data_IF_852974388133
#
_entry.id   IF_852974388133
#
_cell.length_a   1.000
_cell.length_b   1.000
_cell.length_c   1.000
_cell.angle_alpha   90.00
_cell.angle_beta   90.00
_cell.angle_gamma   90.00
#
_symmetry.space_group_name_H-M   'P 1'
#
loop_
_entity.id
_entity.type
_entity.pdbx_description
1 polymer ?
#
# COMPACT_ATOMS: atom_id res chain seq x y z
N UNK A 1 4.42 2.92 3.58
CA UNK A 1 3.07 3.91 4.45
C UNK A 1 2.22 3.58 4.05
N UNK A 2 0.94 3.46 5.09
CA UNK A 2 -0.16 3.29 5.18
C UNK A 2 -1.49 3.99 5.09
N UNK A 3 -2.53 4.15 4.31
CA UNK A 3 -3.29 5.12 4.75
C UNK A 3 -5.02 3.66 5.22
N UNK A 4 -5.69 4.41 5.94
CA UNK A 4 -6.78 4.08 6.68
C UNK A 4 -7.96 4.95 6.22
N UNK A 5 -8.89 4.27 5.57
CA UNK A 5 -10.06 4.86 5.30
C UNK A 5 -11.25 4.37 6.28
N UNK A 6 -12.19 4.96 6.00
CA UNK A 6 -13.40 3.94 6.41
C UNK A 6 -13.92 2.54 5.63
N UNK A 7 -13.45 2.74 3.94
CA UNK A 7 -13.63 2.15 3.13
C UNK A 7 -12.35 0.84 3.08
N UNK A 8 -11.52 0.93 3.84
CA UNK A 8 -10.67 -0.05 4.00
C UNK A 8 -8.78 0.22 4.39
N UNK A 9 -8.23 -0.64 4.32
CA UNK A 9 -6.43 -0.36 4.91
C UNK A 9 -5.87 -0.06 3.25
N UNK A 10 -4.83 0.86 2.89
CA UNK A 10 -4.01 1.04 1.75
C UNK A 10 -2.77 1.34 1.99
N UNK A 11 -1.82 -0.20 1.64
CA UNK A 11 -0.40 0.17 1.89
C UNK A 11 -0.01 0.61 0.08
N UNK A 12 1.50 1.48 0.79
CA UNK A 12 2.16 1.66 -0.32
C UNK A 12 3.43 1.61 0.06
N UNK A 13 3.56 0.30 -0.43
CA UNK A 13 5.52 0.13 -0.51
C UNK A 13 6.18 0.79 -1.63
N UNK A 14 7.17 0.96 -1.27
CA UNK A 14 8.63 1.82 -2.34
C UNK A 14 7.99 1.52 -3.64
N UNK A 15 7.71 2.60 -4.66
CA UNK A 15 7.40 2.80 -5.57
C UNK A 15 6.07 2.37 -6.21
N UNK A 16 4.85 2.64 -5.12
CA UNK A 16 4.05 2.51 -4.78
C UNK A 16 3.53 4.09 -4.63
N UNK A 17 2.12 4.64 -5.43
CA UNK A 17 1.14 5.77 -4.17
C UNK A 17 -0.22 5.44 -4.53
N UNK A 18 -0.68 6.02 -2.97
CA UNK A 18 -2.27 5.93 -2.90
C UNK A 18 -2.50 7.06 -3.45
N UNK A 19 -3.46 7.02 -4.58
CA UNK A 19 -4.49 7.90 -4.63
C UNK A 19 -5.50 8.64 -3.79
N UNK A 20 -6.03 9.27 -3.58
CA UNK A 20 -7.01 9.59 -2.17
C UNK A 20 -8.08 10.48 -2.59
N UNK A 21 -9.34 10.55 -3.04
CA UNK A 21 -10.11 11.22 -3.55
C UNK A 21 -10.35 12.32 -2.77
N UNK A 22 -10.75 13.67 -3.51
CA UNK A 22 -11.13 15.12 -2.49
C UNK A 22 -12.45 14.55 -1.09
N UNK A 23 -12.07 15.15 -0.08
CA UNK A 23 -12.70 15.28 0.83
C UNK A 23 -13.10 13.85 1.94
N UNK A 24 -12.19 12.27 1.29
CA UNK A 24 -12.15 11.25 1.64
C UNK A 24 -11.35 11.76 2.91
N UNK A 25 -11.99 11.19 4.58
CA UNK A 25 -11.56 11.42 5.26
C UNK A 25 -10.68 10.34 5.84
N UNK A 26 -9.28 10.23 6.03
CA UNK A 26 -8.24 9.47 6.25
C UNK A 26 -7.44 9.51 7.12
N UNK A 27 -6.77 8.48 7.52
CA UNK A 27 -5.37 8.75 8.38
C UNK A 27 -4.21 8.31 8.13
N UNK A 28 -2.84 8.69 7.76
CA UNK A 28 -1.42 8.16 7.30
C UNK A 28 -1.11 8.05 8.53
N UNK A 29 -0.44 6.66 8.41
CA UNK A 29 0.14 5.47 9.15
C UNK A 29 1.85 5.41 8.17
N UNK A 30 3.04 6.05 8.94
CA UNK A 30 4.48 5.86 8.51
C UNK A 30 4.97 5.16 9.52
N UNK A 31 6.07 4.94 9.37
CA UNK A 31 7.12 4.03 10.15
C UNK A 31 8.65 4.93 10.11
N UNK A 32 9.23 5.56 10.86
CA UNK A 32 10.32 6.37 11.19
C UNK A 32 11.20 6.47 10.02
N UNK A 33 11.58 5.58 9.00
CA UNK A 33 12.05 5.35 7.78
C UNK A 33 11.53 5.75 6.51
N UNK A 34 10.32 6.41 6.76
CA UNK A 34 9.21 7.23 5.43
C UNK A 34 9.42 7.86 5.31
N UNK A 35 10.26 7.96 3.90
CA UNK A 35 10.16 9.50 3.53
C UNK A 35 8.81 9.48 2.39
N UNK A 36 7.92 10.14 3.13
CA UNK A 36 6.52 10.69 2.33
C UNK A 36 6.61 11.46 1.26
N UNK A 37 5.86 11.47 0.13
CA UNK A 37 5.74 12.68 -0.58
C UNK A 37 4.34 13.14 -1.31
N UNK A 38 3.71 13.95 -1.10
CA UNK A 38 2.33 14.43 -1.07
C UNK A 38 2.56 15.43 -2.50
N UNK A 39 1.41 15.31 -3.30
CA UNK A 39 0.74 15.73 -4.23
C UNK A 39 -0.36 16.33 -4.23
N UNK A 40 -0.40 17.42 -3.80
CA UNK A 40 -2.07 17.95 -4.44
C UNK A 40 -2.81 18.63 -5.67
N UNK A 41 -3.43 17.80 -6.24
CA UNK A 41 -4.06 18.04 -7.45
C UNK A 41 -5.64 18.36 -7.15
N UNK A 42 -5.49 19.57 -7.83
CA UNK A 42 -6.66 20.32 -8.35
C UNK A 42 -7.78 19.50 -8.98
N UNK A 43 -8.88 18.69 -8.76
CA UNK A 43 -9.65 17.91 -9.70
C UNK A 43 -10.05 18.68 -11.34
N UNK A 44 -9.84 19.70 -11.60
CA UNK A 44 -9.73 20.13 -12.62
C UNK A 44 -8.53 19.96 -13.76
N UNK A 45 -7.86 19.52 -12.74
CA UNK A 45 -6.00 19.35 -13.64
C UNK A 45 -5.78 17.91 -14.14
N UNK A 46 -6.69 17.09 -13.83
CA UNK A 46 -6.60 15.85 -13.72
C UNK A 46 -8.18 15.15 -13.92
N UNK A 47 -8.49 14.78 -15.45
CA UNK A 47 -9.65 13.70 -16.09
C UNK A 47 -9.10 12.45 -15.30
N UNK A 48 -9.53 11.95 -14.35
CA UNK A 48 -9.25 10.39 -13.82
C UNK A 48 -11.01 9.36 -13.65
N UNK A 49 -11.46 8.99 -14.36
CA UNK A 49 -12.68 8.38 -14.39
C UNK A 49 -12.89 7.61 -13.20
N UNK A 50 -12.25 6.86 -12.44
CA UNK A 50 -12.05 6.68 -11.11
C UNK A 50 -11.26 7.80 -9.93
N UNK A 51 -11.44 8.63 -9.98
CA UNK A 51 -11.31 9.65 -9.20
C UNK A 51 -11.60 9.88 -7.62
N UNK A 52 -13.07 9.10 -7.57
CA UNK A 52 -13.70 8.44 -6.69
C UNK A 52 -13.20 7.98 -6.06
N UNK A 53 -12.65 6.91 -5.74
CA UNK A 53 -12.34 5.71 -4.99
C UNK A 53 -10.76 6.36 -4.80
N UNK A 54 -10.32 5.75 -3.27
CA UNK A 54 -8.96 5.24 -2.62
C UNK A 54 -8.60 3.94 -3.28
N UNK A 55 -7.12 4.19 -4.25
CA UNK A 55 -6.36 3.01 -5.34
C UNK A 55 -5.03 3.12 -4.75
N UNK A 56 -4.37 2.29 -4.91
CA UNK A 56 -2.92 2.04 -4.92
C UNK A 56 -2.67 1.96 -6.36
N UNK A 57 -1.81 2.52 -6.72
CA UNK A 57 -0.69 2.80 -8.03
C UNK A 57 0.46 2.33 -8.37
N UNK A 58 1.07 1.66 -9.14
CA UNK A 58 2.35 1.30 -9.12
C UNK A 58 3.08 2.70 -10.31
N UNK A 59 3.84 3.09 -9.65
CA UNK A 59 4.78 4.26 -9.67
C UNK A 59 6.04 4.12 -10.85
N UNK A 60 5.77 3.97 -11.99
CA UNK A 60 6.96 3.66 -13.14
C UNK A 60 8.44 4.31 -12.12
N UNK A 61 9.37 4.23 -12.93
CA UNK A 61 10.74 5.14 -13.17
C UNK A 61 10.41 6.50 -13.49
N UNK A 62 10.12 6.52 -14.26
CA UNK A 62 10.07 8.21 -14.29
C UNK A 62 8.98 8.82 -13.97
N UNK A 63 7.92 7.95 -13.51
CA UNK A 63 6.90 8.74 -12.73
C UNK A 63 7.39 9.59 -11.10
N UNK A 64 8.51 8.39 -10.75
CA UNK A 64 9.23 8.99 -9.58
C UNK A 64 10.17 10.26 -9.64
N UNK A 65 10.80 10.34 -10.82
CA UNK A 65 11.64 11.18 -11.06
C UNK A 65 11.05 12.47 -11.43
N UNK A 66 9.36 12.34 -11.99
CA UNK A 66 8.78 13.55 -12.49
C UNK A 66 8.32 14.21 -10.92
N UNK A 67 7.70 13.34 -9.78
CA UNK A 67 6.98 13.77 -8.66
C UNK A 67 8.58 14.12 -8.03
N UNK A 68 9.67 13.50 -8.08
CA UNK A 68 10.89 14.01 -7.51
C UNK A 68 10.81 15.63 -8.48
N UNK A 69 10.91 15.83 -9.57
CA UNK A 69 11.70 17.49 -9.78
C UNK A 69 10.27 18.26 -9.57
N UNK A 70 8.96 17.75 -10.11
CA UNK A 70 7.92 19.31 -9.43
C UNK A 70 7.70 19.19 -8.14
N UNK A 71 7.85 18.49 -7.20
CA UNK A 71 8.29 18.86 -5.92
C UNK A 71 8.85 19.57 -4.82
N UNK A 72 10.03 19.76 -6.10
CA UNK A 72 11.10 20.81 -6.11
C UNK A 72 10.65 22.65 -6.45
N UNK A 73 9.93 22.43 -7.39
CA UNK A 73 9.05 23.27 -7.90
C UNK A 73 8.62 24.79 -6.71
N UNK A 74 9.25 25.84 -6.52
CA UNK A 74 8.41 26.76 -6.07
C UNK A 74 6.52 26.82 -6.24
N UNK A 75 5.99 26.79 -5.62
CA UNK A 75 4.18 26.93 -5.27
C UNK A 75 3.49 27.74 -6.17
N UNK A 76 4.22 28.87 -6.69
CA UNK A 76 4.26 29.61 -7.68
C UNK A 76 5.20 29.57 -8.59
N UNK A 77 4.86 28.47 -9.58
CA UNK A 77 5.86 28.30 -10.36
C UNK A 77 4.89 28.68 -12.05
N UNK A 78 5.65 29.08 -13.75
CA UNK A 78 5.56 29.45 -14.50
C UNK A 78 4.43 28.27 -15.19
N UNK A 79 3.38 28.46 -15.25
CA UNK A 79 2.46 27.15 -15.95
C UNK A 79 2.45 27.16 -17.02
N UNK A 80 2.89 28.85 -18.01
CA UNK A 80 3.06 28.11 -19.47
C UNK A 80 4.71 27.77 -19.37
N UNK A 81 5.58 28.02 -18.90
CA UNK A 81 6.89 27.92 -19.07
C UNK A 81 7.39 26.26 -19.07
N UNK A 82 8.69 26.15 -18.88
CA UNK A 82 9.12 25.10 -18.77
C UNK A 82 8.62 24.03 -17.81
N UNK A 83 8.35 24.62 -16.29
CA UNK A 83 8.02 24.16 -15.30
C UNK A 83 6.30 23.31 -15.62
N UNK A 84 5.54 24.59 -16.07
CA UNK A 84 4.47 23.68 -16.40
C UNK A 84 4.14 22.93 -17.24
N UNK A 85 5.04 22.50 -18.37
CA UNK A 85 5.31 21.56 -19.20
C UNK A 85 5.47 20.59 -18.09
N UNK A 86 6.73 20.66 -17.61
CA UNK A 86 6.95 19.56 -16.36
C UNK A 86 5.44 19.04 -15.86
N UNK A 87 5.18 19.61 -15.80
CA UNK A 87 3.78 19.32 -14.42
C UNK A 87 2.85 18.90 -15.65
N UNK A 88 2.65 19.23 -16.11
CA UNK A 88 1.71 18.40 -17.75
C UNK A 88 1.93 17.23 -17.84
N UNK A 89 3.11 17.05 -17.97
CA UNK A 89 3.75 15.32 -18.20
C UNK A 89 3.45 14.29 -17.28
N UNK A 90 3.79 14.93 -15.59
CA UNK A 90 3.73 14.31 -14.68
C UNK A 90 1.91 13.86 -14.76
N UNK A 91 1.02 14.57 -14.86
CA UNK A 91 -0.54 14.28 -14.96
C UNK A 91 -0.69 13.71 -15.74
N UNK A 92 -0.41 13.67 -17.18
CA UNK A 92 -0.34 12.55 -17.93
C UNK A 92 0.16 11.32 -17.37
N UNK A 93 1.35 10.95 -17.22
CA UNK A 93 1.69 9.87 -16.47
C UNK A 93 0.86 9.24 -15.27
N UNK A 94 0.83 9.93 -14.62
CA UNK A 94 -0.27 9.71 -13.78
C UNK A 94 -1.86 9.06 -13.70
N UNK A 95 -2.22 9.68 -14.99
CA UNK A 95 -3.51 9.14 -15.16
C UNK A 95 -3.85 7.81 -16.11
N UNK A 96 -2.59 7.48 -16.30
CA UNK A 96 -1.83 6.41 -17.28
C UNK A 96 -1.53 5.18 -15.89
N UNK A 97 -0.89 5.57 -14.83
CA UNK A 97 -0.96 4.50 -13.75
C UNK A 97 -1.68 3.32 -13.69
N UNK A 98 -1.21 1.84 -13.68
CA UNK A 98 -2.08 0.95 -13.10
C UNK A 98 -2.45 0.57 -12.03
N UNK A 99 -3.83 0.26 -11.84
CA UNK A 99 -4.12 -0.07 -10.23
C UNK A 99 -3.49 -1.07 -9.82
N UNK A 100 -2.79 -1.48 -8.66
CA UNK A 100 -2.44 -2.47 -7.91
C UNK A 100 -2.82 -2.69 -6.64
N UNK A 101 -3.35 -3.99 -6.23
CA UNK A 101 -3.91 -4.82 -5.06
C UNK A 101 -3.20 -4.85 -4.02
N UNK A 102 -2.70 -3.66 -3.99
CA UNK A 102 -2.29 -3.21 -2.26
C UNK A 102 -3.17 -2.87 -1.25
N UNK A 103 -4.98 -2.77 -1.47
CA UNK A 103 -5.68 -2.75 -0.51
C UNK A 103 -6.42 -3.98 0.34
N UNK A 104 -6.28 -3.63 1.47
CA UNK A 104 -7.37 -4.57 2.31
C UNK A 104 -8.80 -3.77 3.41
N UNK A 105 -10.09 -4.52 2.43
CA UNK A 105 -11.08 -4.11 2.74
C UNK A 105 -11.18 -4.07 4.34
N UNK A 106 -11.75 -3.13 4.93
CA UNK A 106 -12.05 -3.56 6.01
C UNK A 106 -13.54 -3.78 6.50
N UNK A 107 -14.13 -4.55 7.66
CA UNK A 107 -15.53 -4.73 7.66
C UNK A 107 -15.76 -3.97 8.00
N UNK A 108 -17.30 -3.56 8.23
CA UNK A 108 -18.49 -2.59 8.37
C UNK A 108 -18.91 -2.84 9.92
N UNK A 109 -19.05 -4.15 10.67
CA UNK A 109 -19.30 -4.33 12.39
C UNK A 109 -18.26 -3.76 12.64
N UNK A 110 -18.35 -3.38 13.88
CA UNK A 110 -17.64 -2.73 14.92
C UNK A 110 -16.50 -3.48 15.31
N UNK A 111 -17.29 -4.50 15.63
CA UNK A 111 -16.56 -5.92 16.31
C UNK A 111 -15.28 -6.39 15.60
N UNK A 112 -15.71 -6.70 14.08
CA UNK A 112 -14.94 -7.26 13.62
C UNK A 112 -13.61 -6.03 13.35
N UNK A 113 -13.89 -4.56 12.89
CA UNK A 113 -13.21 -3.84 12.37
C UNK A 113 -12.00 -3.51 13.73
N UNK A 114 -12.15 -3.95 14.81
CA UNK A 114 -11.54 -3.72 16.17
C UNK A 114 -10.97 -5.26 16.10
N UNK A 115 -11.60 -6.40 15.40
CA UNK A 115 -11.14 -7.56 15.24
C UNK A 115 -9.89 -7.14 14.27
N UNK A 116 -10.18 -6.54 13.06
CA UNK A 116 -8.95 -6.64 12.38
C UNK A 116 -8.01 -5.49 12.69
N UNK A 117 -8.07 -4.64 13.24
CA UNK A 117 -7.25 -3.68 14.14
C UNK A 117 -5.96 -4.94 14.74
N UNK A 118 -6.53 -5.51 15.43
CA UNK A 118 -5.81 -6.06 16.48
C UNK A 118 -5.13 -6.77 15.40
N UNK A 119 -5.35 -7.83 14.44
CA UNK A 119 -4.53 -8.75 13.86
C UNK A 119 -3.35 -7.87 12.92
N UNK A 120 -3.87 -6.56 12.60
CA UNK A 120 -2.84 -5.82 11.80
C UNK A 120 -1.37 -5.81 13.02
N UNK A 121 -1.84 -5.86 13.90
CA UNK A 121 -0.52 -5.08 14.91
C UNK A 121 0.05 -7.06 15.22
N UNK A 122 -0.50 -7.92 15.34
CA UNK A 122 -0.11 -9.23 15.19
C UNK A 122 -0.73 -10.18 14.32
N UNK A 123 0.55 -9.89 12.99
CA UNK A 123 -0.03 -10.24 11.87
C UNK A 123 0.43 -12.43 11.85
N UNK A 124 1.09 -11.97 12.88
CA UNK A 124 1.80 -13.54 12.87
C UNK A 124 0.57 -14.86 14.14
N UNK A 125 -0.51 -14.00 15.00
CA UNK A 125 -1.68 -14.77 15.42
C UNK A 125 -2.30 -15.49 14.69
N UNK A 126 -1.90 -17.28 15.87
CA UNK A 126 -2.25 -18.36 15.33
C UNK A 126 -3.76 -18.58 15.39
N UNK A 127 -4.81 -17.74 16.35
CA UNK A 127 -6.17 -18.33 17.01
C UNK A 127 -7.09 -18.74 15.67
N UNK A 128 -7.91 -19.38 15.88
CA UNK A 128 -8.42 -19.70 14.73
C UNK A 128 -9.72 -19.22 14.94
N UNK A 129 -10.45 -19.53 13.57
CA UNK A 129 -11.39 -18.50 13.28
C UNK A 129 -12.81 -18.36 14.32
N UNK A 130 -12.88 -20.09 14.90
CA UNK A 130 -13.82 -19.82 16.11
C UNK A 130 -13.51 -18.93 17.47
N UNK A 131 -12.41 -19.01 17.58
CA UNK A 131 -11.61 -18.65 19.07
C UNK A 131 -11.75 -16.99 18.49
N UNK A 132 -11.05 -16.67 17.70
CA UNK A 132 -11.52 -15.05 17.37
C UNK A 132 -12.92 -14.66 16.78
N UNK A 133 -13.98 -15.14 16.17
CA UNK A 133 -15.44 -15.35 16.24
C UNK A 133 -15.90 -15.08 18.13
N UNK A 134 -15.85 -15.88 18.43
CA UNK A 134 -16.02 -15.99 20.03
C UNK A 134 -15.39 -15.07 20.95
N UNK A 135 -14.01 -14.10 20.57
CA UNK A 135 -13.51 -13.30 20.98
C UNK A 135 -14.52 -11.53 20.77
N UNK A 136 -15.05 -11.82 19.87
CA UNK A 136 -15.61 -10.46 19.15
C UNK A 136 -17.07 -10.88 19.71
N UNK A 137 -17.39 -11.84 20.44
CA UNK A 137 -18.83 -12.23 20.85
C UNK A 137 -19.77 -12.65 19.74
N UNK A 138 -19.10 -13.31 18.59
CA UNK A 138 -20.03 -13.73 17.48
C UNK A 138 -19.69 -15.18 17.22
N UNK A 139 -20.61 -16.03 16.52
CA UNK A 139 -20.34 -17.22 15.85
C UNK A 139 -19.70 -17.25 14.78
N UNK A 140 -18.60 -18.46 14.63
CA UNK A 140 -18.14 -18.61 13.31
C UNK A 140 -18.71 -18.56 12.22
N UNK A 141 -20.28 -18.82 12.00
CA UNK A 141 -20.88 -18.55 11.28
C UNK A 141 -21.24 -17.20 11.03
N UNK A 142 -21.63 -16.28 11.88
CA UNK A 142 -21.48 -14.90 11.69
C UNK A 142 -20.58 -14.31 11.21
N UNK A 143 -19.40 -14.68 11.90
CA UNK A 143 -18.29 -14.06 11.46
C UNK A 143 -17.71 -14.01 10.06
N UNK A 144 -17.78 -15.31 9.16
CA UNK A 144 -17.60 -15.43 8.21
C UNK A 144 -18.42 -15.06 7.19
N UNK A 145 -20.20 -14.51 7.61
CA UNK A 145 -20.76 -13.89 6.93
C UNK A 145 -20.80 -12.76 6.43
N UNK A 146 -20.43 -11.89 7.80
CA UNK A 146 -19.88 -10.72 7.99
C UNK A 146 -18.77 -10.03 6.84
N UNK A 147 -17.89 -11.17 7.09
CA UNK A 147 -16.53 -10.62 6.08
C UNK A 147 -16.68 -10.98 4.83
N UNK A 148 -17.74 -11.68 4.79
CA UNK A 148 -17.87 -12.01 2.96
C UNK A 148 -18.80 -10.94 3.02
N UNK A 149 -19.96 -10.60 3.22
CA UNK A 149 -20.84 -9.23 2.87
C UNK A 149 -19.81 -7.97 2.38
N UNK A 150 -19.13 -7.83 4.00
CA UNK A 150 -18.23 -6.63 3.47
C UNK A 150 -16.91 -6.34 3.22
N UNK A 151 -16.10 -7.18 3.07
CA UNK A 151 -14.94 -7.26 2.10
C UNK A 151 -14.90 -8.11 0.96
N UNK A 152 -16.34 -8.50 0.48
CA UNK A 152 -16.20 -9.66 -0.84
C UNK A 152 -14.86 -10.94 -0.41
N UNK A 153 -14.08 -10.99 0.88
CA UNK A 153 -13.85 -12.09 0.96
C UNK A 153 -13.70 -12.75 1.88
N UNK A 154 -13.35 -14.28 2.40
CA UNK A 154 -13.33 -14.85 3.09
C UNK A 154 -12.55 -14.84 4.31
N UNK A 155 -12.56 -14.66 5.28
CA UNK A 155 -11.75 -14.40 6.60
C UNK A 155 -10.22 -15.30 6.34
N UNK A 156 -9.87 -16.11 5.81
CA UNK A 156 -8.89 -16.82 5.49
C UNK A 156 -8.28 -16.14 4.50
N UNK A 157 -8.92 -16.04 3.66
CA UNK A 157 -8.40 -15.26 1.97
C UNK A 157 -7.96 -13.61 2.78
N UNK A 158 -8.96 -12.53 3.48
CA UNK A 158 -8.51 -11.26 3.78
C UNK A 158 -7.25 -11.42 5.06
N UNK A 159 -7.26 -12.70 6.21
CA UNK A 159 -5.95 -12.87 6.72
C UNK A 159 -4.72 -12.78 5.91
N UNK A 160 -4.94 -14.08 5.17
CA UNK A 160 -3.74 -14.12 4.42
C UNK A 160 -3.42 -12.57 3.68
N UNK A 161 -4.29 -12.07 2.95
CA UNK A 161 -3.98 -10.77 2.55
C UNK A 161 -2.80 -10.15 3.19
N UNK A 162 -3.68 -9.79 4.38
CA UNK A 162 -3.13 -8.86 5.41
C UNK A 162 -1.53 -8.93 6.21
N UNK A 163 -1.24 -10.61 6.01
CA UNK A 163 -0.23 -10.76 6.20
C UNK A 163 0.94 -11.12 5.19
N UNK A 164 0.43 -10.57 4.06
CA UNK A 164 1.31 -10.64 2.90
C UNK A 164 1.57 -9.05 2.91
N UNK A 165 0.56 -7.93 2.91
CA UNK A 165 1.14 -6.65 2.93
C UNK A 165 1.77 -6.17 4.13
N UNK A 166 1.36 -6.90 5.51
CA UNK A 166 2.36 -6.58 6.26
C UNK A 166 4.00 -7.37 6.35
N UNK A 167 3.98 -8.59 5.31
CA UNK A 167 5.89 -8.52 5.62
C UNK A 167 6.06 -7.72 3.70
N UNK A 168 5.45 -6.94 3.87
CA UNK A 168 6.15 -5.88 3.05
C UNK A 168 7.05 -4.54 3.21
N UNK A 169 6.84 -4.26 4.95
CA UNK A 169 7.40 -3.53 5.43
C UNK A 169 8.61 -3.94 6.25
N UNK A 170 8.60 -5.60 6.60
CA UNK A 170 9.68 -6.11 6.99
C UNK A 170 11.10 -6.06 5.56
N UNK A 171 9.98 -6.74 4.46
CA UNK A 171 11.08 -6.59 3.13
C UNK A 171 11.94 -5.19 2.66
N UNK A 172 11.19 -4.15 2.76
CA UNK A 172 11.29 -2.89 2.61
C UNK A 172 12.48 -2.48 3.59
N UNK A 173 12.52 -3.50 4.85
CA UNK A 173 13.72 -2.71 5.63
C UNK A 173 14.75 -3.66 5.81
N UNK A 174 14.92 -4.81 4.43
CA UNK A 174 16.00 -5.52 4.40
C UNK A 174 16.10 -6.06 4.99
N UNK A 175 15.15 -6.34 5.93
CA UNK A 175 14.68 -7.88 6.76
C UNK A 175 14.82 -9.22 5.74
N UNK A 176 15.76 -10.66 6.67
CA UNK A 176 15.62 -11.55 5.58
C UNK A 176 14.29 -12.51 5.50
N UNK A 177 13.95 -12.93 4.04
CA UNK A 177 12.93 -13.47 3.95
C UNK A 177 12.37 -14.46 4.93
N UNK A 178 13.38 -15.30 5.40
CA UNK A 178 12.70 -16.34 6.44
C UNK A 178 12.47 -15.44 7.61
N UNK A 179 12.72 -14.43 8.20
CA UNK A 179 12.63 -14.00 9.10
C UNK A 179 11.40 -13.27 9.10
N UNK A 180 10.74 -12.41 7.96
CA UNK A 180 9.94 -11.73 7.57
C UNK A 180 8.76 -13.18 7.51
N UNK A 181 8.95 -14.04 7.03
CA UNK A 181 7.67 -15.02 6.43
C UNK A 181 7.43 -15.16 8.07
N UNK A 182 8.24 -15.87 8.66
CA UNK A 182 7.85 -16.24 10.37
C UNK A 182 7.14 -15.17 11.24
N UNK A 183 7.53 -13.69 11.03
CA UNK A 183 6.70 -12.45 11.42
C UNK A 183 5.67 -12.82 11.14
N UNK A 184 5.28 -12.65 9.67
CA UNK A 184 4.04 -12.62 9.11
C UNK A 184 3.27 -14.07 9.77
N UNK A 185 3.42 -14.89 10.53
CA UNK A 185 3.14 -16.44 10.71
C UNK A 185 2.75 -17.36 9.79
N UNK A 186 3.72 -17.31 9.19
CA UNK A 186 4.24 -18.83 8.04
C UNK A 186 5.07 -19.47 8.41
N UNK A 187 4.67 -21.24 8.13
CA UNK A 187 5.26 -21.79 8.94
C UNK A 187 6.71 -22.03 8.02
N UNK A 188 6.74 -21.66 7.18
CA UNK A 188 7.84 -22.08 5.75
C UNK A 188 7.65 -21.27 4.91
N UNK A 189 9.10 -20.56 4.32
CA UNK A 189 9.49 -19.34 3.53
C UNK A 189 9.38 -19.76 1.64
N UNK A 190 9.13 -21.30 1.79
CA UNK A 190 8.61 -21.63 0.50
C UNK A 190 6.74 -21.40 0.34
N UNK A 191 5.97 -21.54 1.21
CA UNK A 191 4.69 -21.43 1.04
C UNK A 191 4.48 -19.79 1.06
N UNK A 192 5.26 -18.81 1.85
CA UNK A 192 5.54 -17.36 2.20
C UNK A 192 5.68 -16.93 0.30
N UNK A 193 6.46 -17.27 -0.26
CA UNK A 193 7.04 -17.16 -1.59
C UNK A 193 6.06 -17.22 -2.64
N UNK A 194 5.27 -18.32 -2.82
CA UNK A 194 4.32 -18.69 -3.23
C UNK A 194 3.32 -18.28 -3.43
N UNK A 195 2.71 -18.12 -1.98
CA UNK A 195 1.63 -17.40 -1.83
C UNK A 195 1.80 -15.24 -1.92
N UNK A 196 3.01 -15.30 -1.90
CA UNK A 196 3.49 -13.51 -2.22
C UNK A 196 3.69 -13.52 -3.40
N UNK A 197 4.32 -14.29 -4.31
CA UNK A 197 4.40 -14.43 -5.94
C UNK A 197 2.94 -14.64 -6.47
N UNK A 198 1.47 -15.13 -6.21
CA UNK A 198 0.52 -15.21 -6.41
C UNK A 198 -0.22 -14.01 -6.02
N UNK A 199 -0.54 -13.74 -4.79
CA UNK A 199 -0.73 -12.54 -4.63
C UNK A 199 -0.36 -11.16 -5.33
N UNK A 200 1.11 -10.89 -5.41
CA UNK A 200 1.76 -9.38 -5.97
C UNK A 200 2.36 -9.53 -7.66
N UNK A 201 2.47 -10.83 -7.96
CA UNK A 201 3.00 -10.78 -9.58
C UNK A 201 4.57 -11.63 -9.44
N UNK A 202 5.10 -11.16 -8.40
CA UNK A 202 6.87 -11.19 -8.02
C UNK A 202 6.87 -12.25 -6.76
N UNK A 203 8.43 -12.32 -6.62
CA UNK A 203 8.53 -13.12 -5.56
C UNK A 203 9.17 -12.01 -4.57
N UNK A 204 9.19 -12.16 -3.11
CA UNK A 204 9.99 -11.23 -1.85
C UNK A 204 11.20 -10.94 -2.17
N UNK A 205 12.08 -11.87 -3.06
CA UNK A 205 13.59 -11.54 -3.44
C UNK A 205 13.38 -10.23 -4.82
N UNK A 206 12.44 -9.98 -5.81
CA UNK A 206 12.54 -9.72 -7.16
C UNK A 206 11.76 -8.47 -6.40
N UNK A 207 11.07 -8.50 -5.49
CA UNK A 207 10.46 -6.93 -4.99
C UNK A 207 11.24 -6.28 -4.18
N UNK A 208 11.58 -6.74 -3.44
CA UNK A 208 13.40 -5.96 -2.85
C UNK A 208 14.14 -5.75 -3.66
N UNK A 209 14.11 -6.34 -4.80
CA UNK A 209 16.18 -6.10 -5.38
C UNK A 209 15.14 -4.88 -6.50
N UNK A 210 13.97 -4.66 -7.05
CA UNK A 210 13.67 -3.59 -7.63
C UNK A 210 13.64 -2.56 -7.16
N UNK A 211 13.80 -2.30 -5.58
CA UNK A 211 14.35 -1.59 -4.63
C UNK A 211 15.39 -0.87 -4.38
N UNK A 212 16.83 -1.55 -4.60
CA UNK A 212 17.89 -1.69 -4.42
C UNK A 212 18.71 -1.26 -5.37
N UNK A 213 18.15 -0.47 -6.39
CA UNK A 213 18.41 0.40 -7.61
C UNK A 213 19.31 1.50 -6.80
N UNK A 214 20.98 1.36 -6.48
CA UNK A 214 21.77 2.68 -6.26
C UNK A 214 21.95 3.48 -6.91
N UNK A 215 21.10 4.92 -5.95
CA UNK A 215 21.71 5.91 -6.80
C UNK A 215 23.01 6.22 -7.04
N UNK A 216 23.33 6.20 -8.21
CA UNK A 216 24.51 6.15 -8.82
C UNK A 216 25.25 7.88 -8.23
N UNK A 217 26.05 7.19 -7.47
CA UNK A 217 26.67 8.89 -6.43
C UNK A 217 27.50 9.50 -7.57
N UNK A 218 26.45 11.05 -7.62
CA UNK A 218 27.63 11.61 -8.65
C UNK A 218 28.67 11.83 -7.70
N UNK A 219 30.35 11.92 -9.04
CA UNK A 219 31.15 12.14 -8.09
C UNK A 219 31.21 14.18 -7.80
N UNK A 220 31.42 14.35 -6.95
CA UNK A 220 31.56 15.69 -6.59
C UNK A 220 32.79 16.72 -7.99
N UNK A 221 32.10 17.33 -8.39
CA UNK A 221 32.95 18.04 -9.23
C UNK A 221 33.32 19.18 -8.12
N UNK A 222 34.19 19.53 -7.61
CA UNK A 222 35.40 20.04 -7.20
C UNK A 222 36.17 20.70 -8.40
N UNK A 223 35.54 22.15 -9.53
CA UNK A 223 36.66 22.77 -9.35
C UNK A 223 36.33 24.11 -9.94
#
# INVERSE_FOLDING_TARGET
LGVRTRQGSYLAPPQRAIWIPPGLAHSVVTTERTQMRSLYIAPAAMRNPDAERCRVLGVTPLVRELIRAVTRLPVEYDETGPEGRLVAVLLDQLAGLAEVHFSLPLPLDERLTALSAELETSPDDQRTLTELARGAGLSARTMTRLFQRDTGLSFRAWRRRLRLLKSLNGLEAGEAVTKVALDCGYNSTTAFSAAFKHEFGATPREAVASTAEPVASQPDAQK
#
